data_IF_829354956992
#
_entry.id   IF_829354956992
#
_cell.length_a   1.000
_cell.length_b   1.000
_cell.length_c   1.000
_cell.angle_alpha   90.00
_cell.angle_beta   90.00
_cell.angle_gamma   90.00
#
_symmetry.space_group_name_H-M   'P 1'
#
loop_
_entity.id
_entity.type
_entity.pdbx_description
1 polymer ?
#
# COMPACT_ATOMS: atom_id res chain seq x y z
N UNK A 1 -16.61 -11.05 -3.33
CA UNK A 1 -16.53 -9.93 -3.90
C UNK A 1 -17.08 -8.87 -3.87
N UNK A 2 -16.83 -7.61 -3.00
CA UNK A 2 -17.53 -6.31 -2.58
C UNK A 2 -18.33 -5.90 -4.00
N UNK A 3 -19.16 -5.42 -4.22
CA UNK A 3 -20.20 -4.78 -5.61
C UNK A 3 -19.82 -3.27 -5.01
N UNK A 4 -19.07 -2.56 -5.99
CA UNK A 4 -18.45 -1.66 -6.10
C UNK A 4 -19.92 -0.85 -6.56
N UNK A 5 -20.50 -0.71 -5.49
CA UNK A 5 -21.37 0.49 -5.36
C UNK A 5 -20.87 1.79 -5.40
N UNK A 6 -21.59 2.93 -6.00
CA UNK A 6 -21.40 4.58 -5.85
C UNK A 6 -21.99 4.80 -5.08
N UNK A 7 -22.57 4.09 -3.73
CA UNK A 7 -23.27 4.61 -2.83
C UNK A 7 -22.06 5.06 -1.37
N UNK A 8 -21.05 4.28 -1.45
CA UNK A 8 -20.07 4.18 0.13
C UNK A 8 -19.44 5.68 -0.14
N UNK A 9 -19.28 6.13 -1.40
CA UNK A 9 -17.61 7.37 -1.97
C UNK A 9 -18.79 8.46 -1.75
N UNK A 10 -18.68 10.08 -1.08
CA UNK A 10 -19.37 11.09 -1.97
C UNK A 10 -19.20 11.74 -3.23
N UNK A 11 -19.79 11.73 -4.27
CA UNK A 11 -19.73 11.96 -5.33
C UNK A 11 -18.56 13.58 -5.22
N UNK A 12 -18.41 14.50 -4.34
CA UNK A 12 -17.70 15.34 -3.99
C UNK A 12 -15.72 14.59 -3.82
N UNK A 13 -15.99 13.88 -3.67
CA UNK A 13 -14.71 13.22 -3.12
C UNK A 13 -14.12 12.44 -4.83
N UNK A 14 -14.80 12.16 -5.48
CA UNK A 14 -14.43 11.85 -6.87
C UNK A 14 -14.32 13.20 -7.46
N UNK A 15 -14.91 14.58 -7.66
CA UNK A 15 -14.45 15.15 -8.30
C UNK A 15 -13.07 15.75 -7.65
N UNK A 16 -12.74 15.82 -6.24
CA UNK A 16 -11.54 16.29 -6.14
C UNK A 16 -10.38 15.39 -6.15
N UNK A 17 -10.80 14.57 -6.86
CA UNK A 17 -9.60 13.51 -6.99
C UNK A 17 -9.22 13.17 -8.50
N UNK A 18 -10.42 13.47 -9.48
CA UNK A 18 -10.28 13.42 -10.43
C UNK A 18 -8.98 13.49 -11.74
N UNK A 19 -7.99 14.62 -11.43
CA UNK A 19 -6.95 14.75 -11.89
C UNK A 19 -5.56 14.37 -11.31
N UNK A 20 -5.96 12.94 -9.81
CA UNK A 20 -4.30 12.61 -8.94
C UNK A 20 -5.46 11.46 -8.54
N UNK A 21 -6.25 10.84 -8.92
CA UNK A 21 -6.75 9.68 -8.67
C UNK A 21 -7.54 8.90 -9.53
N UNK A 22 -7.65 7.69 -9.58
CA UNK A 22 -8.38 6.28 -10.57
C UNK A 22 -8.95 5.31 -9.47
N UNK A 23 -10.41 5.23 -9.65
CA UNK A 23 -11.11 4.09 -8.81
C UNK A 23 -11.43 3.01 -10.08
N UNK A 24 -10.41 1.73 -9.59
CA UNK A 24 -10.75 1.00 -10.53
C UNK A 24 -12.15 -0.11 -9.49
N UNK A 25 -13.35 -0.10 -10.32
CA UNK A 25 -14.51 -1.41 -9.37
C UNK A 25 -14.45 -2.65 -9.61
N UNK A 26 -14.06 -3.67 -9.05
CA UNK A 26 -13.97 -4.93 -8.43
C UNK A 26 -12.67 -5.70 -8.74
N UNK A 27 -11.91 -5.27 -9.56
CA UNK A 27 -10.16 -6.11 -10.06
C UNK A 27 -10.15 -5.52 -10.55
N UNK A 28 -8.68 -5.19 -10.72
CA UNK A 28 -7.19 -4.60 -11.26
C UNK A 28 -6.15 -5.86 -11.33
N UNK A 29 -5.57 -5.89 -12.20
CA UNK A 29 -4.30 -6.88 -12.79
C UNK A 29 -3.07 -6.08 -11.34
N UNK A 30 -3.28 -6.46 -10.23
CA UNK A 30 -2.49 -6.03 -9.11
C UNK A 30 -1.42 -6.37 -9.33
N UNK A 31 -0.72 -7.34 -9.76
CA UNK A 31 0.95 -7.78 -10.28
C UNK A 31 1.17 -6.63 -10.89
N UNK A 32 0.55 -6.37 -12.41
CA UNK A 32 1.15 -5.54 -13.28
C UNK A 32 0.97 -4.07 -12.81
N UNK A 33 0.32 -3.65 -11.92
CA UNK A 33 0.08 -2.43 -11.10
C UNK A 33 1.10 -2.39 -10.19
N UNK A 34 1.72 -3.27 -9.74
CA UNK A 34 2.75 -3.38 -8.70
C UNK A 34 3.92 -3.02 -9.32
N UNK A 35 4.14 -3.79 -10.50
CA UNK A 35 5.28 -4.44 -11.48
C UNK A 35 5.38 -2.79 -12.30
N UNK A 36 4.59 -1.57 -11.92
CA UNK A 36 4.63 -0.07 -12.71
C UNK A 36 6.01 0.63 -12.26
N UNK A 37 6.17 1.30 -12.61
CA UNK A 37 7.84 2.11 -12.65
C UNK A 37 7.16 3.44 -11.64
N UNK A 38 6.16 3.63 -12.02
CA UNK A 38 5.27 4.96 -11.28
C UNK A 38 4.57 4.82 -9.94
N UNK A 39 4.78 3.14 -9.57
CA UNK A 39 3.82 2.48 -7.98
C UNK A 39 4.88 3.05 -7.29
N UNK A 40 5.10 4.19 -6.41
CA UNK A 40 6.13 4.25 -4.81
C UNK A 40 5.64 3.88 -3.48
N UNK A 41 4.47 2.97 -3.61
CA UNK A 41 3.76 2.32 -2.34
C UNK A 41 2.18 1.79 -2.92
N UNK A 42 2.48 0.37 -2.11
CA UNK A 42 1.30 -0.13 -1.54
C UNK A 42 0.58 -0.22 -0.57
N UNK A 43 -0.78 0.36 -0.31
CA UNK A 43 -1.44 -0.14 1.21
C UNK A 43 -2.15 -1.19 0.72
N UNK A 44 -1.67 -2.19 1.78
CA UNK A 44 -2.20 -3.77 1.60
C UNK A 44 -2.56 -3.71 3.01
N UNK A 45 -3.70 -4.69 3.11
CA UNK A 45 -4.37 -5.51 4.08
C UNK A 45 -3.28 -6.96 4.92
N UNK A 46 -1.86 -6.89 4.05
CA UNK A 46 -1.05 -7.87 4.33
C UNK A 46 -1.12 -9.50 3.94
N UNK A 47 -2.12 -9.53 3.12
CA UNK A 47 -2.38 -11.13 2.44
C UNK A 47 -0.83 -11.60 1.81
N UNK A 48 -0.88 -12.91 1.90
CA UNK A 48 0.54 -13.59 1.89
C UNK A 48 0.86 -13.33 0.29
N UNK A 49 0.16 -13.58 -0.55
CA UNK A 49 0.04 -13.25 -1.40
C UNK A 49 0.59 -11.93 -2.18
N UNK A 50 -0.33 -11.24 -1.73
CA UNK A 50 0.05 -9.47 -1.90
C UNK A 50 1.52 -9.18 -1.41
N UNK A 51 1.36 -9.89 -0.26
CA UNK A 51 3.13 -9.36 0.67
C UNK A 51 4.13 -10.04 -0.56
N UNK A 52 3.97 -11.35 -1.29
CA UNK A 52 4.93 -11.69 -2.06
C UNK A 52 5.33 -10.80 -3.55
N UNK A 53 3.90 -10.57 -3.97
CA UNK A 53 4.01 -9.12 -5.09
C UNK A 53 4.39 -8.68 -5.24
N UNK A 54 4.39 -7.42 -3.91
CA UNK A 54 5.11 -6.52 -3.48
C UNK A 54 6.69 -6.57 -3.09
N UNK A 55 7.02 -7.66 -2.60
CA UNK A 55 8.45 -7.77 -2.29
C UNK A 55 9.20 -8.40 -3.85
N UNK A 56 8.45 -8.58 -4.76
CA UNK A 56 9.22 -9.32 -6.01
C UNK A 56 8.96 -7.91 -7.11
N UNK A 57 8.31 -6.78 -7.14
CA UNK A 57 8.71 -5.65 -7.32
C UNK A 57 9.25 -4.68 -6.61
N UNK A 58 9.58 -4.89 -5.28
CA UNK A 58 10.08 -4.40 -4.86
C UNK A 58 9.65 -3.04 -4.12
N UNK A 59 7.99 -3.12 -4.51
CA UNK A 59 7.31 -1.77 -3.35
C UNK A 59 7.04 -2.01 -2.35
N UNK A 60 6.95 -0.76 -1.47
CA UNK A 60 6.79 -0.41 0.15
C UNK A 60 5.75 0.08 0.49
N UNK A 61 5.80 -1.22 1.47
CA UNK A 61 3.89 -1.51 2.16
C UNK A 61 3.57 -0.52 3.17
N UNK A 62 2.46 0.01 2.98
CA UNK A 62 2.23 0.52 4.39
C UNK A 62 1.23 -0.62 4.76
N UNK A 63 1.22 -1.26 5.85
CA UNK A 63 0.44 -2.34 6.15
C UNK A 63 -1.20 -1.97 6.96
N UNK A 64 -1.77 -2.46 6.60
CA UNK A 64 -3.43 -2.62 7.58
C UNK A 64 -4.20 -3.58 7.66
N UNK A 65 -3.45 -4.45 8.36
CA UNK A 65 -4.42 -6.30 8.72
C UNK A 65 -5.19 -6.42 8.96
N UNK A 66 -6.33 -6.69 8.72
CA UNK A 66 -7.30 -7.87 9.25
C UNK A 66 -7.70 -8.68 10.07
N UNK A 67 -7.89 -9.72 9.88
CA UNK A 67 -7.85 -11.36 10.10
C UNK A 67 -6.38 -11.87 9.97
N UNK A 68 -6.98 -13.56 9.98
CA UNK A 68 -5.88 -14.82 9.71
C UNK A 68 -4.60 -14.55 10.25
N UNK A 69 -3.99 -14.80 9.28
CA UNK A 69 -2.32 -14.75 8.76
C UNK A 69 -1.54 -13.15 8.89
N UNK A 70 -2.31 -12.47 8.82
CA UNK A 70 -2.14 -10.63 7.91
C UNK A 70 -1.66 -10.06 9.22
N UNK A 71 -1.84 -10.56 10.27
CA UNK A 71 -1.53 -9.47 11.58
C UNK A 71 0.03 -10.11 11.62
N UNK A 72 0.67 -11.72 11.37
CA UNK A 72 2.03 -12.08 11.69
C UNK A 72 2.81 -11.53 10.23
N UNK A 73 2.02 -11.52 8.74
CA UNK A 73 2.34 -10.79 7.38
C UNK A 73 2.69 -9.47 7.88
N UNK A 74 2.01 -8.53 8.61
CA UNK A 74 2.11 -7.20 9.00
C UNK A 74 3.70 -7.50 9.87
N UNK A 75 3.58 -8.46 10.95
CA UNK A 75 5.08 -8.19 11.81
C UNK A 75 5.95 -8.35 10.94
N UNK A 76 6.45 -9.70 10.16
CA UNK A 76 7.23 -9.61 9.13
C UNK A 76 7.59 -8.35 8.58
N UNK A 77 6.80 -7.89 8.09
CA UNK A 77 6.93 -6.62 7.19
C UNK A 77 7.79 -5.46 7.52
N UNK A 78 6.95 -5.47 8.78
CA UNK A 78 7.11 -4.01 9.61
C UNK A 78 8.40 -4.26 10.73
N UNK A 79 8.43 -5.27 11.39
CA UNK A 79 9.24 -5.49 12.43
C UNK A 79 10.91 -6.08 11.53
N UNK A 80 10.66 -7.08 10.88
CA UNK A 80 11.54 -8.27 10.59
C UNK A 80 12.73 -7.86 9.76
N UNK A 81 11.50 -7.53 8.43
CA UNK A 81 12.12 -7.15 6.79
C UNK A 81 12.31 -5.35 7.01
N UNK A 82 11.79 -4.82 7.31
CA UNK A 82 11.87 -3.13 7.02
C UNK A 82 11.35 -2.85 6.05
N UNK A 83 10.82 -3.19 5.43
CA UNK A 83 10.06 -2.81 3.77
C UNK A 83 8.20 -2.54 3.54
N UNK A 84 7.64 -2.20 5.49
CA UNK A 84 6.59 -1.70 5.45
C UNK A 84 6.18 -0.69 6.91
N UNK A 85 5.55 -0.39 7.09
CA UNK A 85 4.83 0.79 8.03
C UNK A 85 3.96 0.40 8.28
N UNK A 86 3.01 0.37 9.76
CA UNK A 86 1.70 0.13 9.96
C UNK A 86 1.11 0.94 10.14
N UNK A 87 -0.44 1.50 9.61
CA UNK A 87 -0.82 2.15 9.76
C UNK A 87 -1.59 2.82 10.97
N UNK A 88 -1.76 1.64 11.89
CA UNK A 88 -2.43 1.53 13.56
C UNK A 88 -3.77 1.45 13.23
N UNK A 89 -4.15 1.64 14.67
CA UNK A 89 -6.03 1.70 14.84
C UNK A 89 -6.30 2.88 14.81
N UNK A 90 -5.83 4.15 14.81
CA UNK A 90 -6.34 5.32 14.86
C UNK A 90 -6.32 6.16 13.02
N UNK A 91 -7.00 6.12 12.47
CA UNK A 91 -6.84 6.40 10.87
C UNK A 91 -7.36 8.17 10.91
N UNK A 92 -6.21 8.70 11.47
CA UNK A 92 -6.12 10.02 11.18
C UNK A 92 -5.42 10.64 10.29
N UNK A 93 -5.67 11.54 9.50
CA UNK A 93 -5.01 12.30 7.92
C UNK A 93 -3.80 12.78 8.53
N UNK A 94 -3.49 13.05 9.38
CA UNK A 94 -1.73 13.46 10.24
C UNK A 94 -1.15 12.21 9.89
N UNK A 95 -1.93 10.88 11.03
CA UNK A 95 -0.82 9.44 10.58
C UNK A 95 -0.62 9.36 9.43
N UNK A 96 -1.85 9.45 8.40
CA UNK A 96 -2.15 8.98 6.90
C UNK A 96 -0.52 9.45 6.25
N UNK A 97 -0.48 10.55 6.54
CA UNK A 97 0.17 11.53 5.31
C UNK A 97 1.78 11.09 5.68
N UNK A 98 2.04 11.44 6.87
CA UNK A 98 3.66 10.61 7.74
C UNK A 98 3.93 9.00 7.05
N UNK A 99 2.78 8.09 6.77
CA UNK A 99 3.30 6.98 6.18
C UNK A 99 3.22 7.08 5.04
N UNK A 100 2.54 8.14 3.76
CA UNK A 100 2.72 7.96 2.93
C UNK A 100 4.02 8.78 1.95
N UNK A 101 4.40 9.78 3.01
CA UNK A 101 5.59 10.27 3.50
C UNK A 101 6.92 8.82 3.73
N UNK A 102 7.24 8.55 4.45
CA UNK A 102 7.64 6.89 4.30
C UNK A 102 7.68 6.46 3.30
N UNK A 103 6.50 6.04 2.28
CA UNK A 103 6.47 5.24 1.76
C UNK A 103 7.21 5.76 0.29
N UNK A 104 7.15 6.65 -0.10
CA UNK A 104 8.07 7.53 -0.57
C UNK A 104 9.21 8.04 -0.37
N UNK A 105 9.62 7.97 0.64
CA UNK A 105 10.88 8.00 0.89
C UNK A 105 12.06 6.57 0.68
N UNK A 106 10.82 5.94 0.85
CA UNK A 106 11.74 3.81 0.31
C UNK A 106 11.45 3.58 -1.01
N UNK A 107 10.92 4.28 -1.56
CA UNK A 107 10.77 4.02 -3.12
C UNK A 107 11.99 4.79 -3.07
N UNK A 108 12.12 5.76 -3.03
CA UNK A 108 13.69 7.00 -3.56
C UNK A 108 14.73 6.08 -3.34
N UNK A 109 14.70 5.48 -1.85
CA UNK A 109 15.87 4.48 -2.12
C UNK A 109 16.39 3.22 -2.64
N UNK A 110 15.41 2.54 -2.86
CA UNK A 110 15.30 1.63 -4.23
C UNK A 110 15.76 2.16 -5.37
N UNK A 111 15.49 3.48 -6.35
CA UNK A 111 15.91 3.71 -7.61
C UNK A 111 17.51 4.35 -7.43
N UNK A 112 17.69 4.58 -5.98
CA UNK A 112 19.28 5.54 -5.89
C UNK A 112 19.86 3.93 -5.74
N UNK A 113 19.08 2.76 -5.31
CA UNK A 113 20.14 1.70 -5.85
C UNK A 113 21.10 1.05 -4.23
N UNK A 114 20.15 2.08 -2.61
CA UNK A 114 20.55 1.85 -1.69
C UNK A 114 20.01 0.50 -0.93
N UNK A 115 20.13 -0.87 -1.44
CA UNK A 115 19.74 -1.98 -0.69
C UNK A 115 21.32 -2.52 -0.15
N UNK A 116 21.95 -1.86 0.79
CA UNK A 116 22.91 -2.88 1.78
C UNK A 116 22.04 -3.63 2.64
N UNK A 117 21.56 -4.73 2.07
CA UNK A 117 20.56 -5.49 3.34
C UNK A 117 22.40 -6.14 4.15
N UNK A 118 22.22 -5.22 5.24
CA UNK A 118 23.41 -5.55 5.98
C UNK A 118 22.64 -5.02 7.36
#
# INVERSE_FOLDING_TARGET
MVDGDDSILPAEFLLETENRGMLIRGWCSQEKVLSHPAIGGFLTHCGWNSTLESLFAGVPMICWPFFADQLTNRKFCCDDWGIGIEIGEEVKRERVEVRVVWSESASNRRENGGLSLG
#
